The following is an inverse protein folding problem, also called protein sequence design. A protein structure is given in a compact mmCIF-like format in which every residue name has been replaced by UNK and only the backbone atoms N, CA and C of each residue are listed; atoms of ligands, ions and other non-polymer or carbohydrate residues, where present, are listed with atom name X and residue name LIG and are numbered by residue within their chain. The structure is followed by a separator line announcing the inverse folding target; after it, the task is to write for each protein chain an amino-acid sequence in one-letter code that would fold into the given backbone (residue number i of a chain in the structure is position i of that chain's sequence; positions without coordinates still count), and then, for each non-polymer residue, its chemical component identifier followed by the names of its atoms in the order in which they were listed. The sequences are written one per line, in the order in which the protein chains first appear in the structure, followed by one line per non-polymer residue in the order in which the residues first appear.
data_IF_522331666333
#
_entry.id   IF_522331666333
#
_cell.length_a   1.000
_cell.length_b   1.000
_cell.length_c   1.000
_cell.angle_alpha   90.00
_cell.angle_beta   90.00
_cell.angle_gamma   90.00
#
_symmetry.space_group_name_H-M   'P 1'
#
loop_
_entity.id
_entity.type
_entity.pdbx_description
1 polymer ?
#
# COMPACT_ATOMS: atom_id res chain seq x y z
N UNK A 1 7.31 -8.35 6.58
CA UNK A 1 5.88 -8.49 6.86
C UNK A 1 4.74 -7.64 6.26
N UNK A 2 3.87 -7.52 5.36
CA UNK A 2 2.90 -6.45 4.41
C UNK A 2 2.24 -6.09 6.41
N UNK A 3 2.19 -4.52 5.93
CA UNK A 3 0.91 -4.00 6.75
C UNK A 3 0.16 -3.25 6.15
N UNK A 4 -1.68 -3.13 6.37
CA UNK A 4 -2.27 -2.14 6.15
C UNK A 4 -1.57 -0.75 5.95
N UNK A 5 -1.39 0.02 4.61
CA UNK A 5 -1.15 1.46 4.58
C UNK A 5 0.28 1.37 3.69
N UNK A 6 1.06 -0.56 3.90
CA UNK A 6 2.77 -0.12 3.32
C UNK A 6 2.47 0.17 1.71
N UNK A 7 3.29 0.97 1.34
CA UNK A 7 3.55 1.04 -0.03
C UNK A 7 4.00 -0.40 -0.79
N UNK A 8 3.94 -0.66 -1.45
CA UNK A 8 4.39 -1.55 -2.24
C UNK A 8 4.15 -1.78 -3.75
N UNK A 9 5.74 -2.43 -4.55
CA UNK A 9 5.78 -2.24 -5.68
C UNK A 9 5.50 -4.31 -6.21
N UNK A 10 4.56 -4.47 -7.32
CA UNK A 10 4.67 -5.28 -7.56
C UNK A 10 5.78 -5.76 -8.96
N UNK A 11 6.52 -7.17 -8.54
CA UNK A 11 7.79 -7.91 -9.04
C UNK A 11 7.89 -7.85 -10.57
N UNK A 12 6.70 -8.02 -11.62
CA UNK A 12 6.74 -8.22 -13.04
C UNK A 12 6.53 -6.70 -13.54
N UNK A 13 6.08 -5.72 -13.22
CA UNK A 13 5.84 -4.48 -14.07
C UNK A 13 6.57 -3.16 -13.51
N UNK A 14 7.08 -3.41 -12.15
CA UNK A 14 7.25 -1.78 -11.35
C UNK A 14 6.05 -1.34 -10.90
N UNK A 15 4.97 -1.70 -11.05
CA UNK A 15 3.80 -0.84 -10.73
C UNK A 15 3.72 -0.94 -8.87
N UNK A 16 3.24 0.66 -8.55
CA UNK A 16 3.10 0.99 -7.47
C UNK A 16 1.94 0.70 -6.79
N UNK A 17 1.66 0.43 -5.09
CA UNK A 17 0.58 0.55 -4.97
C UNK A 17 0.35 0.43 -2.84
N UNK A 18 -0.80 0.51 -2.91
CA UNK A 18 -0.71 0.68 -1.19
C UNK A 18 -1.79 -0.14 -0.63
N UNK A 19 -1.56 -1.09 0.51
CA UNK A 19 -2.20 -2.21 0.95
C UNK A 19 -3.21 -1.44 1.46
N UNK A 20 -4.48 -2.53 1.45
CA UNK A 20 -5.71 -1.56 2.17
C UNK A 20 -5.88 -3.23 2.66
N UNK A 21 -5.74 -4.09 2.66
CA UNK A 21 -6.16 -5.38 3.18
C UNK A 21 -5.12 -6.64 3.04
N UNK A 22 -5.54 -7.63 3.96
CA UNK A 22 -4.20 -9.13 3.99
C UNK A 22 -5.16 -10.22 3.82
N UNK A 23 -4.86 -10.97 3.82
CA UNK A 23 -5.30 -12.52 4.29
C UNK A 23 -4.32 -13.54 4.35
N UNK A 24 -4.36 -14.96 4.35
CA UNK A 24 -3.28 -16.07 4.13
C UNK A 24 -2.09 -15.45 3.29
N UNK A 25 -1.93 -15.26 2.03
CA UNK A 25 -1.48 -15.63 1.29
C UNK A 25 -1.19 -14.10 0.15
N UNK A 26 -2.05 -13.42 0.06
CA UNK A 26 -2.46 -12.22 -0.77
C UNK A 26 -2.48 -10.88 0.21
N UNK A 27 -2.36 -10.00 -0.58
CA UNK A 27 -2.65 -8.29 -0.21
C UNK A 27 -3.33 -7.80 -1.01
N UNK A 28 -4.33 -7.33 -0.75
CA UNK A 28 -5.15 -6.29 -1.62
C UNK A 28 -5.01 -4.57 -1.67
N UNK A 29 -4.50 -4.44 -2.75
CA UNK A 29 -3.47 -3.35 -3.22
C UNK A 29 -4.62 -2.98 -3.98
N UNK A 30 -4.58 -1.01 -3.80
CA UNK A 30 -4.84 -0.31 -4.70
C UNK A 30 -3.68 0.44 -5.37
N UNK A 31 -3.71 0.42 -6.85
CA UNK A 31 -2.65 0.57 -7.60
C UNK A 31 -2.61 1.97 -7.94
N UNK A 32 -1.63 3.12 -8.55
CA UNK A 32 -1.73 4.20 -8.62
C UNK A 32 -2.98 4.49 -9.97
N UNK A 33 -3.06 3.43 -10.72
CA UNK A 33 -4.26 3.74 -11.59
C UNK A 33 -5.91 3.58 -10.87
N UNK A 34 -5.48 3.70 -9.70
CA UNK A 34 -6.93 3.47 -8.80
C UNK A 34 -7.54 1.96 -8.96
N UNK A 35 -7.18 1.07 -10.02
CA UNK A 35 -7.21 -0.21 -10.00
C UNK A 35 -7.28 -1.07 -8.89
N UNK A 36 -7.65 -2.30 -8.03
CA UNK A 36 -7.70 -2.72 -6.95
C UNK A 36 -7.99 -3.97 -7.27
N UNK A 37 -6.91 -4.61 -6.88
CA UNK A 37 -6.63 -6.45 -6.86
C UNK A 37 -6.24 -7.39 -5.59
N UNK A 38 -6.33 -7.96 -5.42
CA UNK A 38 -5.37 -9.31 -4.84
C UNK A 38 -4.23 -9.42 -5.49
N UNK A 39 -3.08 -9.10 -4.75
CA UNK A 39 -1.62 -10.24 -5.49
C UNK A 39 -1.13 -10.97 -4.24
N UNK A 40 -0.66 -11.55 -4.51
CA UNK A 40 0.57 -12.51 -3.94
C UNK A 40 1.41 -12.19 -3.18
N UNK A 41 1.46 -12.55 -1.94
CA UNK A 41 2.51 -11.56 -1.02
C UNK A 41 4.07 -12.03 -1.69
N UNK A 42 4.06 -12.54 -2.18
CA UNK A 42 5.59 -13.27 -3.05
C UNK A 42 5.67 -12.52 -4.00
N UNK A 43 4.83 -11.59 -5.25
CA UNK A 43 5.15 -10.76 -5.86
C UNK A 43 5.02 -9.40 -5.47
N UNK A 44 5.34 -9.26 -4.44
CA UNK A 44 5.16 -8.02 -3.80
C UNK A 44 6.20 -7.93 -3.21
N UNK A 45 7.15 -6.71 -2.96
CA UNK A 45 8.46 -5.85 -2.14
C UNK A 45 7.71 -4.72 -1.41
N UNK A 46 7.70 -4.32 -0.41
CA UNK A 46 7.47 -3.36 0.62
C UNK A 46 8.39 -2.45 0.19
N UNK A 47 7.75 -0.65 -0.13
CA UNK A 47 8.69 0.11 -0.32
C UNK A 47 8.47 1.08 0.96
N UNK A 48 9.72 0.83 1.82
CA UNK A 48 9.73 1.21 3.06
C UNK A 48 9.76 3.33 3.46
N UNK A 49 10.90 3.34 2.12
CA UNK A 49 10.63 4.53 1.64
C UNK A 49 10.01 5.63 1.51
N UNK A 50 8.74 5.21 0.55
CA UNK A 50 7.68 5.49 -0.38
C UNK A 50 6.95 5.62 1.00
N UNK A 51 6.56 4.48 2.01
CA UNK A 51 5.80 4.12 3.12
C UNK A 51 6.12 5.59 4.19
N UNK A 52 6.91 5.32 4.43
CA UNK A 52 7.42 7.04 5.48
C UNK A 52 7.48 8.24 4.75
N UNK A 53 6.60 8.09 3.29
CA UNK A 53 6.62 9.42 2.69
C UNK A 53 5.09 9.76 2.43
N UNK A 54 4.34 8.75 2.66
CA UNK A 54 3.05 8.75 2.51
C UNK A 54 2.28 9.56 4.17
N UNK A 55 2.46 10.61 3.95
CA UNK A 55 1.67 11.36 5.47
C UNK A 55 0.34 11.65 4.98
N UNK A 56 -0.55 11.25 5.43
CA UNK A 56 -2.05 12.04 5.51
C UNK A 56 -2.13 12.61 6.58
N UNK A 57 -1.75 14.15 6.51
CA UNK A 57 -2.00 14.99 7.01
C UNK A 57 -3.61 14.65 7.55
N UNK A 58 -3.34 14.28 9.06
CA UNK A 58 -4.75 14.63 9.75
C UNK A 58 -5.32 16.47 9.70
N UNK A 59 -6.12 16.75 8.97
CA UNK A 59 -6.34 17.97 9.25
C UNK A 59 -6.77 18.51 10.84
N UNK A 60 -5.95 19.25 10.95
CA UNK A 60 -5.64 19.66 12.46
C UNK A 60 -7.78 20.42 12.49
N UNK A 61 -8.06 19.49 13.02
CA UNK A 61 -9.41 20.60 14.15
C UNK A 61 -9.16 21.55 15.11
N UNK A 62 -9.41 22.59 14.70
CA UNK A 62 -9.03 23.52 15.43
C UNK A 62 -9.68 23.44 16.79
N UNK A 63 -10.02 23.53 17.41
CA UNK A 63 -11.23 23.42 18.98
C UNK A 63 -11.92 24.84 18.60
N UNK A 64 -13.11 24.96 18.55
CA UNK A 64 -14.10 26.08 18.60
C UNK A 64 -14.79 26.30 20.12
#
# INVERSE_FOLDING_TARGET
MFKIGDCVIYALDGARGVVLGMNNHSCHVIWEDYFVSWEKMELLTVDDELTKKQKIAVPKRTPT
#
